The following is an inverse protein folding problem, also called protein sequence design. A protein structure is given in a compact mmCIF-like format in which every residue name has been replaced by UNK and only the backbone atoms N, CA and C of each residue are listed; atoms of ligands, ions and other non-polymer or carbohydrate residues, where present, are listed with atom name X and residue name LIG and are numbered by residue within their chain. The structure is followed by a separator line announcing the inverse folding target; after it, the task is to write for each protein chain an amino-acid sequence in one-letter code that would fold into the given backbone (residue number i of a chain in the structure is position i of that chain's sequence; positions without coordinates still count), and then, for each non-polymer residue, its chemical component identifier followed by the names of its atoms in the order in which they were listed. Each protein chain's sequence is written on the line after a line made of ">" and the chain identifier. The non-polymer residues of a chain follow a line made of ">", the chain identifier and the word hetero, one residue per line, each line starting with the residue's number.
data_IF_392423853206
#
_entry.id   IF_392423853206
#
_cell.length_a   1.000
_cell.length_b   1.000
_cell.length_c   1.000
_cell.angle_alpha   90.00
_cell.angle_beta   90.00
_cell.angle_gamma   90.00
#
_symmetry.space_group_name_H-M   'P 1'
#
loop_
_entity.id
_entity.type
_entity.pdbx_description
1 polymer ?
#
# COMPACT_ATOMS: atom_id res chain seq x y z
N UNK A 1 -11.24 0.70 22.13
CA UNK A 1 -13.02 0.80 22.04
C UNK A 1 -12.74 2.01 20.67
N UNK A 2 -13.15 1.45 19.51
CA UNK A 2 -13.43 2.77 18.54
C UNK A 2 -14.83 2.06 17.54
N UNK A 3 -16.03 2.46 17.72
CA UNK A 3 -17.27 1.99 17.51
C UNK A 3 -17.81 2.70 15.93
N UNK A 4 -16.76 3.36 15.57
CA UNK A 4 -17.27 4.24 14.36
C UNK A 4 -15.46 4.29 13.80
N UNK A 5 -15.58 3.64 12.27
CA UNK A 5 -14.13 3.34 11.52
C UNK A 5 -14.30 4.70 10.61
N UNK A 6 -13.40 5.54 10.01
CA UNK A 6 -13.83 5.84 8.98
C UNK A 6 -12.66 5.81 7.97
N UNK A 7 -12.53 5.83 6.93
CA UNK A 7 -11.75 5.87 6.00
C UNK A 7 -11.42 6.87 4.48
N UNK A 8 -10.73 7.64 4.53
CA UNK A 8 -11.09 8.89 3.30
C UNK A 8 -9.87 8.24 2.06
N UNK A 9 -10.34 7.80 1.25
CA UNK A 9 -9.32 7.12 0.34
C UNK A 9 -9.55 8.08 -1.11
N UNK A 10 -8.81 8.64 -1.91
CA UNK A 10 -8.60 8.96 -3.63
C UNK A 10 -8.27 7.57 -4.82
N UNK A 11 -9.41 6.88 -4.79
CA UNK A 11 -9.22 6.23 -6.26
C UNK A 11 -8.75 5.82 -7.20
N UNK A 12 -7.62 5.34 -7.25
CA UNK A 12 -7.53 5.48 -9.19
C UNK A 12 -7.62 4.75 -10.07
N UNK A 13 -8.43 5.20 -11.08
CA UNK A 13 -8.70 3.89 -12.04
C UNK A 13 -7.83 4.48 -13.54
N UNK A 14 -7.97 2.84 -13.94
CA UNK A 14 -6.82 3.07 -15.38
C UNK A 14 -8.17 3.17 -16.54
N UNK A 15 -7.67 4.20 -17.16
CA UNK A 15 -8.70 4.65 -18.49
C UNK A 15 -8.00 4.25 -19.62
N UNK A 16 -8.62 4.40 -20.48
CA UNK A 16 -8.59 3.55 -21.73
C UNK A 16 -7.30 4.55 -22.62
N UNK A 17 -6.67 3.96 -23.48
CA UNK A 17 -5.42 4.85 -24.35
C UNK A 17 -5.84 6.55 -24.78
N UNK A 18 -5.67 7.25 -24.64
CA UNK A 18 -5.56 8.54 -25.04
C UNK A 18 -3.63 9.21 -25.46
N UNK A 19 -4.37 9.97 -25.88
CA UNK A 19 -3.34 10.95 -26.83
C UNK A 19 -3.00 11.66 -25.06
N UNK A 20 -1.82 11.72 -24.47
CA UNK A 20 -1.01 12.24 -23.55
C UNK A 20 0.10 13.26 -23.22
N UNK A 21 0.49 13.06 -24.74
CA UNK A 21 1.52 13.93 -25.31
C UNK A 21 1.62 14.73 -26.67
N UNK A 22 1.82 15.64 -27.11
CA UNK A 22 1.63 15.92 -28.42
C UNK A 22 2.75 17.28 -28.49
N UNK A 23 3.74 16.88 -29.81
CA UNK A 23 4.84 17.99 -30.44
C UNK A 23 3.39 19.24 -31.01
N UNK A 24 3.97 20.26 -30.36
CA UNK A 24 3.36 22.05 -30.94
C UNK A 24 4.07 22.58 -32.48
N UNK A 25 5.24 22.11 -31.85
CA UNK A 25 5.84 23.00 -33.32
C UNK A 25 5.97 21.90 -34.72
N UNK A 26 6.49 22.01 -35.72
CA UNK A 26 6.87 21.38 -36.82
C UNK A 26 8.51 21.57 -37.34
N UNK A 27 9.31 21.02 -36.45
CA UNK A 27 10.54 21.15 -36.50
C UNK A 27 11.58 20.28 -37.54
N UNK A 28 12.03 20.84 -38.24
CA UNK A 28 13.11 20.07 -39.40
C UNK A 28 14.20 19.27 -38.50
N UNK A 29 14.71 18.15 -39.45
CA UNK A 29 15.71 17.07 -38.91
C UNK A 29 16.34 17.35 -39.70
N UNK A 30 17.56 18.06 -39.64
CA UNK A 30 18.91 17.64 -41.02
C UNK A 30 19.16 15.90 -41.59
N UNK A 31 19.50 15.69 -42.50
CA UNK A 31 20.22 14.42 -42.89
C UNK A 31 20.61 13.52 -42.20
N UNK A 32 20.69 12.55 -41.04
CA UNK A 32 21.60 11.43 -40.45
C UNK A 32 21.24 11.86 -39.63
N UNK A 33 20.70 13.25 -38.74
CA UNK A 33 20.81 13.83 -37.89
C UNK A 33 19.43 13.15 -36.81
N UNK A 34 20.08 13.23 -35.52
CA UNK A 34 18.62 13.02 -33.86
C UNK A 34 18.57 14.10 -33.53
N UNK A 35 16.96 14.14 -33.11
CA UNK A 35 16.74 15.09 -32.78
C UNK A 35 16.10 14.44 -31.31
N UNK A 36 15.98 15.12 -30.10
CA UNK A 36 15.48 14.42 -28.35
C UNK A 36 14.26 14.86 -28.56
N UNK A 37 13.00 14.63 -27.88
CA UNK A 37 11.91 15.41 -27.71
C UNK A 37 11.59 14.81 -25.85
N UNK A 38 11.16 15.57 -25.19
CA UNK A 38 10.30 15.24 -23.93
C UNK A 38 9.13 15.44 -23.90
N UNK A 39 8.30 14.12 -23.16
CA UNK A 39 7.41 14.71 -23.65
C UNK A 39 6.63 14.55 -22.08
N UNK A 40 5.98 15.35 -21.35
CA UNK A 40 5.23 14.98 -19.69
C UNK A 40 3.82 14.69 -20.37
N UNK A 41 3.20 13.65 -19.76
CA UNK A 41 1.89 12.87 -20.10
C UNK A 41 1.30 13.44 -18.84
N UNK A 42 0.22 14.21 -19.68
CA UNK A 42 -1.01 15.38 -18.84
C UNK A 42 -2.07 14.74 -20.27
N UNK A 43 -3.41 14.98 -19.27
CA UNK A 43 -4.93 14.90 -20.24
C UNK A 43 -5.65 16.22 -19.47
N UNK A 44 -6.00 16.50 -20.37
CA UNK A 44 -6.97 17.97 -20.05
C UNK A 44 -6.16 19.47 -19.67
N UNK A 45 -4.77 18.94 -19.77
CA UNK A 45 -3.58 19.99 -18.99
C UNK A 45 -3.33 19.63 -17.50
N UNK A 46 -4.07 18.55 -16.90
CA UNK A 46 -3.94 17.74 -15.89
C UNK A 46 -2.59 16.85 -16.30
N UNK A 47 -1.58 16.52 -15.23
CA UNK A 47 -0.53 15.54 -15.69
C UNK A 47 -0.80 14.45 -14.43
N UNK A 48 -0.69 13.41 -15.55
CA UNK A 48 -1.01 11.80 -14.58
C UNK A 48 0.31 10.65 -14.91
N UNK A 49 0.05 10.04 -14.14
CA UNK A 49 0.68 8.62 -13.70
C UNK A 49 0.56 7.54 -15.33
N UNK A 50 1.31 7.37 -16.14
CA UNK A 50 1.06 6.08 -17.20
C UNK A 50 1.70 4.85 -16.71
N UNK A 51 0.54 4.43 -16.76
CA UNK A 51 0.52 2.86 -16.62
C UNK A 51 1.05 2.07 -17.63
N UNK A 52 1.00 2.25 -18.95
CA UNK A 52 1.90 1.86 -20.50
C UNK A 52 1.60 2.63 -21.50
N UNK A 53 2.91 3.39 -21.83
CA UNK A 53 3.34 4.09 -23.07
C UNK A 53 3.02 2.88 -24.42
N UNK A 54 1.81 3.20 -25.38
CA UNK A 54 2.00 2.96 -26.26
C UNK A 54 3.35 3.28 -27.29
N UNK A 55 3.75 1.92 -27.94
CA UNK A 55 4.90 2.40 -29.53
C UNK A 55 4.65 3.24 -29.75
N UNK A 56 5.07 4.48 -30.77
CA UNK A 56 4.42 5.28 -32.04
C UNK A 56 4.49 4.06 -33.19
N UNK A 57 3.39 4.93 -33.83
CA UNK A 57 2.84 4.00 -35.01
C UNK A 57 2.81 5.47 -35.94
N UNK A 58 3.74 5.05 -37.42
CA UNK A 58 3.59 5.77 -38.41
C UNK A 58 2.01 6.27 -38.96
N UNK A 59 1.80 7.03 -39.13
CA UNK A 59 0.48 8.05 -39.83
C UNK A 59 -0.48 8.09 -38.35
N UNK A 60 -0.37 7.29 -37.45
CA UNK A 60 -1.01 7.55 -36.25
C UNK A 60 -0.42 8.54 -35.36
N UNK A 61 0.69 8.28 -34.81
CA UNK A 61 1.57 8.86 -33.98
C UNK A 61 2.55 9.83 -34.57
N UNK A 62 2.87 9.43 -35.64
CA UNK A 62 3.63 10.81 -36.52
C UNK A 62 4.01 10.49 -37.77
N UNK A 63 4.29 11.63 -38.14
CA UNK A 63 4.12 11.84 -39.61
C UNK A 63 5.87 13.16 -40.27
N UNK A 64 5.86 12.91 -41.21
CA UNK A 64 6.80 13.44 -41.39
C UNK A 64 7.41 13.46 -43.13
N UNK A 65 7.72 14.57 -43.95
CA UNK A 65 8.29 15.10 -45.17
C UNK A 65 8.92 13.56 -45.72
N UNK A 66 9.49 12.94 -44.78
CA UNK A 66 10.22 12.02 -44.91
C UNK A 66 10.42 10.48 -44.37
N UNK A 67 11.33 9.37 -44.57
CA UNK A 67 11.88 8.72 -43.65
C UNK A 67 12.48 8.98 -42.07
N UNK A 68 11.74 8.49 -41.27
CA UNK A 68 12.23 8.97 -39.79
C UNK A 68 12.29 7.46 -39.19
N UNK A 69 13.24 7.52 -38.13
CA UNK A 69 12.67 6.12 -37.15
C UNK A 69 12.77 6.55 -35.66
N UNK A 70 12.29 6.34 -34.69
CA UNK A 70 11.71 6.86 -33.51
C UNK A 70 12.19 5.85 -32.26
N UNK A 71 13.35 6.19 -31.46
CA UNK A 71 13.26 5.26 -30.12
C UNK A 71 12.84 6.02 -29.12
N UNK A 72 12.47 4.87 -27.72
CA UNK A 72 11.51 5.26 -27.01
C UNK A 72 12.04 5.17 -25.52
N UNK A 73 12.11 5.89 -24.66
CA UNK A 73 12.40 5.87 -23.64
C UNK A 73 10.57 6.37 -22.53
N UNK A 74 10.59 5.07 -21.35
CA UNK A 74 9.39 5.27 -20.72
C UNK A 74 9.60 5.45 -19.35
N UNK A 75 8.92 6.20 -18.88
CA UNK A 75 8.85 6.93 -18.02
C UNK A 75 7.42 6.79 -16.89
N UNK A 76 6.87 6.67 -16.01
CA UNK A 76 5.83 6.93 -15.11
C UNK A 76 4.78 7.95 -15.60
N UNK A 77 5.75 9.09 -15.71
CA UNK A 77 5.05 10.34 -15.89
C UNK A 77 5.83 11.13 -17.15
N UNK A 78 6.57 10.60 -17.92
CA UNK A 78 6.96 11.43 -18.99
C UNK A 78 7.95 10.60 -20.62
N UNK A 79 8.31 10.50 -21.29
CA UNK A 79 8.48 9.89 -22.14
C UNK A 79 9.57 10.25 -23.17
N UNK A 80 10.54 9.68 -23.78
CA UNK A 80 11.55 10.49 -24.56
C UNK A 80 11.87 10.12 -25.74
N UNK A 81 11.71 10.82 -26.80
CA UNK A 81 11.30 9.98 -28.18
C UNK A 81 12.81 10.84 -28.89
N UNK A 82 13.89 9.67 -29.06
CA UNK A 82 14.40 10.08 -29.85
C UNK A 82 14.37 9.80 -31.44
N UNK A 83 14.00 10.76 -32.38
CA UNK A 83 13.73 10.83 -33.78
C UNK A 83 14.90 11.21 -34.63
N UNK A 84 15.06 9.99 -34.99
CA UNK A 84 16.39 9.55 -36.28
C UNK A 84 15.71 10.44 -37.69
N UNK A 85 16.55 10.85 -38.06
CA UNK A 85 16.25 11.02 -40.05
C UNK A 85 16.95 10.26 -40.58
N UNK A 86 16.93 9.36 -41.22
CA UNK A 86 17.16 8.13 -42.15
C UNK A 86 17.10 8.91 -43.39
N UNK A 87 16.64 9.55 -43.90
CA UNK A 87 17.09 10.27 -45.06
C UNK A 87 18.00 11.02 -45.50
N UNK A 88 18.36 11.35 -46.55
CA UNK A 88 19.37 12.02 -47.44
C UNK A 88 19.22 13.30 -47.44
N UNK A 89 17.59 13.59 -47.05
CA UNK A 89 17.53 15.05 -47.03
C UNK A 89 16.96 15.53 -45.85
N UNK A 90 17.00 16.48 -45.47
CA UNK A 90 16.18 17.49 -44.45
C UNK A 90 15.04 17.15 -44.13
N UNK A 91 14.48 15.94 -42.63
CA UNK A 91 12.95 16.09 -43.08
C UNK A 91 11.98 16.82 -41.81
N UNK A 92 11.01 17.38 -42.21
CA UNK A 92 10.01 17.96 -41.21
C UNK A 92 8.91 17.24 -40.29
N UNK A 93 8.83 17.27 -39.08
CA UNK A 93 8.48 16.46 -38.27
C UNK A 93 6.92 17.41 -39.14
N UNK A 94 5.41 16.66 -39.31
CA UNK A 94 4.36 17.16 -39.29
C UNK A 94 3.45 17.12 -38.07
N UNK A 95 4.12 15.87 -37.52
CA UNK A 95 2.97 15.16 -36.39
C UNK A 95 4.03 14.41 -35.70
N UNK A 96 3.93 14.43 -34.16
CA UNK A 96 4.40 13.06 -33.50
C UNK A 96 3.68 13.95 -32.05
N UNK A 97 3.12 12.84 -31.76
CA UNK A 97 2.25 12.87 -30.14
C UNK A 97 2.63 10.88 -29.61
N UNK A 98 2.09 11.46 -28.64
CA UNK A 98 2.32 9.71 -27.56
C UNK A 98 1.41 9.25 -27.04
N UNK A 99 1.12 8.52 -27.09
CA UNK A 99 -0.39 7.31 -26.50
C UNK A 99 -0.06 6.25 -25.35
N UNK A 100 -0.89 6.32 -24.04
CA UNK A 100 -0.82 5.05 -23.70
C UNK A 100 -2.11 4.94 -22.59
N UNK A 101 -2.24 4.08 -22.21
CA UNK A 101 -3.29 4.13 -20.87
C UNK A 101 -2.54 4.78 -19.00
N UNK A 102 -3.55 5.26 -18.71
CA UNK A 102 -2.76 5.93 -17.61
C UNK A 102 -3.87 5.68 -16.49
N UNK A 103 -3.66 6.29 -15.46
CA UNK A 103 -4.17 6.47 -14.20
C UNK A 103 -5.03 7.61 -13.58
N UNK A 104 -5.92 7.99 -13.83
CA UNK A 104 -6.87 9.56 -13.37
C UNK A 104 -7.27 9.17 -11.91
N UNK A 105 -7.52 9.76 -11.22
CA UNK A 105 -7.54 10.18 -9.78
C UNK A 105 -9.18 10.93 -9.65
N UNK A 106 -9.68 9.70 -9.13
CA UNK A 106 -11.31 9.58 -8.73
C UNK A 106 -11.57 10.84 -7.44
N UNK A 107 -12.76 11.58 -7.63
CA UNK A 107 -13.14 12.26 -6.30
C UNK A 107 -13.41 11.13 -5.23
N UNK A 108 -13.09 11.96 -3.78
CA UNK A 108 -12.21 11.98 -2.59
C UNK A 108 -13.42 10.86 -2.17
N UNK A 109 -13.42 9.54 -1.64
CA UNK A 109 -14.48 8.87 -1.38
C UNK A 109 -14.50 8.46 0.03
N UNK A 110 -15.14 8.79 1.20
CA UNK A 110 -15.28 8.39 2.45
C UNK A 110 -16.20 6.77 2.74
N UNK A 111 -15.10 5.73 3.15
CA UNK A 111 -15.75 4.56 3.23
C UNK A 111 -15.91 4.95 4.88
N UNK A 112 -17.52 3.94 5.37
CA UNK A 112 -17.81 3.70 7.39
C UNK A 112 -18.15 2.92 7.36
N UNK A 113 -17.57 1.97 8.32
CA UNK A 113 -18.22 0.95 9.32
C UNK A 113 -18.14 0.93 10.70
N UNK A 114 -19.92 1.00 11.49
CA UNK A 114 -20.08 1.05 12.47
C UNK A 114 -21.00 -0.03 13.09
N UNK A 115 -20.69 0.06 14.39
CA UNK A 115 -20.95 -1.19 15.57
C UNK A 115 -22.07 -0.50 16.49
N UNK A 116 -23.45 -0.48 16.11
CA UNK A 116 -24.63 -0.08 16.96
C UNK A 116 -24.81 -0.34 18.55
N UNK A 117 -24.49 -1.80 18.59
CA UNK A 117 -24.31 -2.65 19.83
C UNK A 117 -23.06 -1.95 21.15
N UNK A 118 -21.94 -1.64 20.37
CA UNK A 118 -21.08 -1.36 20.71
C UNK A 118 -20.91 0.60 20.96
N UNK A 119 -21.82 0.87 20.00
CA UNK A 119 -22.50 2.14 20.39
C UNK A 119 -22.78 2.54 21.65
N UNK A 120 -23.81 1.70 21.58
CA UNK A 120 -24.99 1.64 23.00
C UNK A 120 -24.21 1.32 24.35
N UNK A 121 -23.13 0.45 24.02
CA UNK A 121 -22.34 0.06 25.59
C UNK A 121 -21.47 1.56 25.57
N UNK A 122 -20.63 1.77 25.25
CA UNK A 122 -19.40 2.81 25.29
C UNK A 122 -19.55 3.95 24.63
N UNK A 123 -20.94 4.36 24.21
CA UNK A 123 -21.11 5.95 23.30
C UNK A 123 -20.24 5.58 22.17
N UNK A 124 -20.29 6.69 21.03
CA UNK A 124 -20.00 6.90 19.84
C UNK A 124 -18.17 7.15 19.81
N UNK A 125 -17.51 6.42 19.74
CA UNK A 125 -16.31 6.64 19.36
C UNK A 125 -15.40 6.14 18.19
N UNK A 126 -15.25 7.50 17.49
CA UNK A 126 -14.96 7.39 15.83
C UNK A 126 -13.04 7.35 15.79
N UNK A 127 -13.05 6.38 14.92
CA UNK A 127 -11.19 6.81 14.56
C UNK A 127 -11.32 7.14 12.97
N UNK A 128 -10.52 8.26 12.33
CA UNK A 128 -10.57 8.43 11.37
C UNK A 128 -9.26 8.27 10.76
N UNK A 129 -9.38 7.54 9.70
CA UNK A 129 -7.74 7.28 9.05
C UNK A 129 -8.02 8.06 7.30
N UNK A 130 -6.63 8.75 7.08
CA UNK A 130 -6.24 8.71 5.42
C UNK A 130 -5.72 7.90 5.10
N UNK A 131 -6.37 7.16 4.13
CA UNK A 131 -6.29 6.21 3.47
C UNK A 131 -5.17 6.51 1.72
N UNK A 132 -4.15 7.21 2.02
CA UNK A 132 -3.22 7.48 1.01
C UNK A 132 -2.65 6.78 0.18
N UNK A 133 -2.37 5.72 0.71
CA UNK A 133 -1.70 4.89 -0.10
C UNK A 133 -2.98 3.46 -0.73
N UNK A 134 -4.12 3.57 -0.25
CA UNK A 134 -5.40 2.91 -0.40
C UNK A 134 -5.80 3.24 -2.00
N UNK A 135 -5.89 2.59 -2.82
CA UNK A 135 -5.83 3.05 -4.51
C UNK A 135 -7.54 2.50 -4.53
N UNK A 136 -8.12 1.70 -3.61
CA UNK A 136 -9.14 1.17 -4.26
C UNK A 136 -10.44 1.73 -2.84
N UNK A 137 -12.13 2.06 -3.15
CA UNK A 137 -12.72 2.17 -2.72
C UNK A 137 -13.14 1.30 -1.68
N UNK A 138 -12.98 0.02 -2.63
CA UNK A 138 -13.84 -1.77 -1.88
C UNK A 138 -12.58 -2.14 -0.89
N UNK A 139 -11.43 -1.62 -0.92
CA UNK A 139 -10.36 -1.66 0.14
C UNK A 139 -10.49 -1.08 1.14
N UNK A 140 -10.68 0.23 0.92
CA UNK A 140 -10.95 0.94 2.26
C UNK A 140 -12.20 0.48 2.87
N UNK A 141 -13.18 0.09 1.84
CA UNK A 141 -14.21 -1.12 3.00
C UNK A 141 -13.95 -2.27 3.79
N UNK A 142 -13.48 -2.75 2.84
CA UNK A 142 -12.57 -4.07 3.63
C UNK A 142 -11.99 -3.74 4.78
N UNK A 143 -11.06 -2.66 4.55
CA UNK A 143 -10.06 -2.78 5.99
C UNK A 143 -11.05 -1.60 6.67
N UNK A 144 -12.23 -1.06 6.90
CA UNK A 144 -13.21 -0.13 7.96
C UNK A 144 -13.89 -1.23 8.31
N UNK A 145 -14.37 -2.51 7.84
CA UNK A 145 -15.41 -3.29 8.33
C UNK A 145 -13.86 -4.66 9.11
N UNK A 146 -12.59 -4.98 8.62
CA UNK A 146 -11.84 -5.28 9.56
C UNK A 146 -11.76 -4.46 10.82
N UNK A 147 -11.10 -3.24 10.80
CA UNK A 147 -10.86 -2.54 12.29
C UNK A 147 -11.86 -2.41 13.01
N UNK A 148 -13.21 -2.21 12.62
CA UNK A 148 -14.36 -2.61 13.42
C UNK A 148 -14.37 -3.49 14.26
N UNK A 149 -14.42 -4.85 13.52
CA UNK A 149 -14.15 -5.78 14.17
C UNK A 149 -13.13 -6.07 15.12
N UNK A 150 -12.07 -5.63 14.83
CA UNK A 150 -10.51 -5.33 16.08
C UNK A 150 -11.16 -4.13 17.12
N UNK A 151 -11.65 -2.94 16.86
CA UNK A 151 -11.46 -2.12 17.69
C UNK A 151 -13.08 -1.89 18.54
N UNK A 152 -14.19 -2.47 18.17
CA UNK A 152 -15.44 -2.09 18.67
C UNK A 152 -15.35 -2.40 20.09
N UNK A 153 -14.97 -3.99 21.09
CA UNK A 153 -15.30 -4.00 21.92
C UNK A 153 -13.60 -3.74 22.77
N UNK A 154 -13.93 -3.54 24.37
CA UNK A 154 -12.22 -3.15 24.92
C UNK A 154 -11.85 -4.94 25.14
N UNK A 155 -10.77 -4.54 24.62
CA UNK A 155 -9.61 -6.02 25.13
C UNK A 155 -9.09 -6.08 26.47
N UNK A 156 -9.19 -7.27 27.29
CA UNK A 156 -8.12 -7.35 28.49
C UNK A 156 -6.98 -7.44 28.09
N UNK A 157 -6.58 -6.81 28.54
CA UNK A 157 -5.07 -6.51 28.88
C UNK A 157 -4.49 -7.38 29.96
N UNK A 158 -3.27 -7.90 29.96
CA UNK A 158 -2.85 -8.58 31.41
C UNK A 158 -1.49 -8.07 31.34
N UNK A 159 -1.23 -7.84 32.57
CA UNK A 159 0.49 -7.76 32.72
C UNK A 159 0.77 -9.02 33.72
N UNK A 160 1.94 -9.80 33.43
CA UNK A 160 1.87 -10.43 34.52
C UNK A 160 3.45 -10.55 34.72
N UNK A 161 4.20 -10.34 35.88
CA UNK A 161 5.36 -10.70 36.18
C UNK A 161 5.74 -11.98 36.93
N UNK A 162 7.04 -12.53 36.33
CA UNK A 162 7.32 -13.81 36.58
C UNK A 162 9.12 -13.73 37.14
N UNK A 163 9.23 -14.54 38.25
CA UNK A 163 10.95 -14.67 39.07
C UNK A 163 10.83 -16.04 38.38
N UNK A 164 12.25 -15.86 38.84
CA UNK A 164 12.94 -17.24 38.61
C UNK A 164 13.70 -17.80 39.84
N UNK A 165 12.19 -18.31 40.65
CA UNK A 165 11.82 -19.30 41.58
C UNK A 165 12.81 -20.47 41.67
N UNK A 166 12.43 -21.08 40.32
CA UNK A 166 12.85 -22.66 40.23
C UNK A 166 13.64 -22.43 38.50
N UNK A 167 14.30 -23.69 38.07
CA UNK A 167 14.57 -24.33 36.86
C UNK A 167 13.35 -23.55 35.92
N UNK A 168 11.96 -24.62 36.19
CA UNK A 168 11.30 -24.16 35.09
C UNK A 168 11.10 -22.46 34.98
N UNK A 169 10.34 -21.84 35.92
CA UNK A 169 10.62 -20.30 35.81
C UNK A 169 11.04 -19.83 35.16
N UNK A 170 12.71 -20.12 35.49
CA UNK A 170 13.65 -19.82 34.74
C UNK A 170 13.53 -20.09 33.10
N UNK A 171 13.71 -21.13 32.84
CA UNK A 171 13.48 -21.47 31.67
C UNK A 171 12.53 -20.88 30.45
N UNK A 172 10.90 -20.74 31.29
CA UNK A 172 10.24 -19.79 30.86
C UNK A 172 10.33 -18.78 30.52
N UNK A 173 11.28 -17.60 31.50
CA UNK A 173 11.77 -16.63 31.15
C UNK A 173 12.68 -16.67 29.93
N UNK A 174 13.67 -17.15 29.93
CA UNK A 174 14.70 -17.38 28.98
C UNK A 174 14.36 -17.86 27.23
N UNK A 175 13.57 -18.49 27.40
CA UNK A 175 13.20 -19.18 26.24
C UNK A 175 11.58 -18.56 25.48
N UNK A 176 11.00 -17.51 26.00
CA UNK A 176 9.53 -17.07 25.81
C UNK A 176 10.10 -15.61 25.08
N UNK A 177 9.40 -15.39 23.47
CA UNK A 177 9.91 -14.36 23.04
C UNK A 177 8.24 -13.70 22.31
N UNK A 178 8.54 -12.11 21.99
CA UNK A 178 7.31 -11.70 21.46
C UNK A 178 6.30 -12.81 20.77
N UNK A 179 5.02 -12.71 20.62
CA UNK A 179 4.14 -13.24 19.44
C UNK A 179 4.04 -15.32 20.11
N UNK A 180 4.96 -14.97 21.40
CA UNK A 180 4.75 -16.19 21.84
C UNK A 180 3.06 -16.77 22.29
N UNK A 181 2.52 -17.63 21.67
CA UNK A 181 0.92 -17.96 22.38
C UNK A 181 0.91 -18.83 23.84
N UNK A 182 0.72 -17.78 24.79
CA UNK A 182 0.69 -18.71 26.24
C UNK A 182 -0.80 -18.88 26.56
N UNK A 183 -0.88 -20.07 27.67
CA UNK A 183 -2.21 -20.29 28.32
C UNK A 183 -1.94 -19.63 29.76
N UNK A 184 -2.81 -18.22 30.19
CA UNK A 184 -2.66 -17.58 31.55
C UNK A 184 -4.27 -18.39 32.47
N UNK A 185 -3.84 -19.15 33.16
CA UNK A 185 -4.71 -20.14 34.19
C UNK A 185 -4.50 -19.29 35.53
N UNK A 186 -5.79 -18.40 36.01
CA UNK A 186 -5.79 -17.93 37.52
C UNK A 186 -7.10 -17.60 37.69
N UNK A 187 -7.27 -18.73 39.02
CA UNK A 187 -8.77 -19.30 39.58
C UNK A 187 -9.28 -18.14 40.00
N UNK A 188 -8.24 -17.56 40.72
CA UNK A 188 -9.06 -16.23 41.79
C UNK A 188 -9.81 -14.95 40.98
N UNK A 189 -9.11 -14.82 39.54
CA UNK A 189 -9.57 -13.85 38.83
C UNK A 189 -10.47 -14.45 37.79
N UNK A 190 -10.78 -16.14 37.52
CA UNK A 190 -11.74 -16.19 36.67
C UNK A 190 -10.83 -16.45 35.24
N UNK A 191 -9.55 -16.30 34.97
CA UNK A 191 -8.74 -16.76 34.12
C UNK A 191 -8.49 -17.91 33.61
N UNK A 192 -8.96 -18.04 32.19
CA UNK A 192 -8.54 -19.57 31.90
C UNK A 192 -8.60 -19.27 30.66
N UNK A 193 -7.40 -18.54 29.78
CA UNK A 193 -7.36 -18.36 28.77
C UNK A 193 -6.48 -18.55 27.61
N UNK A 194 -5.91 -18.06 26.33
CA UNK A 194 -4.59 -18.22 25.96
C UNK A 194 -4.19 -16.33 25.32
N UNK A 195 -3.34 -15.99 25.45
CA UNK A 195 -3.04 -14.76 25.08
C UNK A 195 -1.46 -14.75 24.50
N UNK A 196 -1.66 -13.74 23.24
CA UNK A 196 -0.03 -13.09 22.84
C UNK A 196 0.83 -12.53 24.05
N UNK A 197 2.18 -12.59 23.88
CA UNK A 197 3.00 -11.56 24.78
C UNK A 197 3.50 -10.37 23.86
N UNK A 198 2.77 -9.51 23.95
CA UNK A 198 2.85 -8.32 23.10
C UNK A 198 4.22 -7.43 23.41
N UNK A 199 4.45 -7.46 25.06
CA UNK A 199 5.74 -6.54 25.20
C UNK A 199 6.56 -7.83 25.96
N UNK A 200 7.65 -7.68 25.92
CA UNK A 200 8.71 -8.34 27.55
C UNK A 200 9.56 -7.11 27.92
N UNK A 201 9.86 -7.33 29.31
CA UNK A 201 11.07 -6.79 29.77
C UNK A 201 10.97 -7.48 30.79
N UNK A 202 12.66 -7.65 31.19
CA UNK A 202 13.86 -8.58 31.80
C UNK A 202 14.54 -7.36 32.49
N UNK A 203 14.30 -7.49 34.00
CA UNK A 203 14.75 -7.17 35.19
C UNK A 203 16.01 -8.05 35.88
N UNK A 204 16.67 -7.70 35.76
CA UNK A 204 18.23 -8.55 36.34
C UNK A 204 18.83 -8.19 37.97
N UNK A 205 18.68 -8.16 38.68
CA UNK A 205 19.04 -7.47 40.30
C UNK A 205 20.05 -8.68 41.04
N UNK A 206 20.48 -7.89 41.63
CA UNK A 206 21.48 -8.67 43.05
C UNK A 206 22.54 -9.27 42.05
N UNK A 207 23.54 -8.85 40.79
CA UNK A 207 24.57 -9.28 40.50
C UNK A 207 24.00 -10.97 39.56
N UNK A 208 22.58 -10.75 39.01
CA UNK A 208 22.05 -11.86 38.62
C UNK A 208 21.72 -13.09 39.07
N UNK A 209 21.46 -12.72 40.21
CA UNK A 209 20.12 -13.46 40.86
C UNK A 209 19.26 -14.25 41.24
N UNK A 210 18.73 -12.22 41.21
CA UNK A 210 17.01 -12.51 40.67
C UNK A 210 16.84 -11.78 39.24
N UNK A 211 15.70 -12.71 38.31
CA UNK A 211 15.74 -12.60 37.32
C UNK A 211 14.29 -12.48 36.99
N UNK A 212 13.71 -10.74 36.48
CA UNK A 212 12.72 -10.75 36.74
C UNK A 212 11.77 -10.72 35.12
N UNK A 213 10.88 -11.43 34.96
CA UNK A 213 10.28 -11.03 33.61
C UNK A 213 8.75 -10.12 33.73
N UNK A 214 8.57 -9.25 32.87
CA UNK A 214 7.24 -8.90 32.88
C UNK A 214 6.30 -8.98 31.59
N UNK A 215 5.66 -9.99 31.45
CA UNK A 215 4.51 -9.34 30.45
C UNK A 215 3.82 -8.76 29.85
N UNK A 216 3.33 -7.97 28.90
CA UNK A 216 2.14 -7.88 28.44
C UNK A 216 0.97 -8.68 27.60
N UNK A 217 -0.14 -8.96 27.69
CA UNK A 217 -0.25 -10.04 27.51
C UNK A 217 -2.02 -9.49 26.43
N UNK A 218 -2.00 -9.99 25.24
CA UNK A 218 -2.96 -10.06 24.77
C UNK A 218 -3.70 -10.80 24.23
N UNK A 219 -5.55 -10.53 24.28
CA UNK A 219 -6.15 -11.78 24.12
C UNK A 219 -6.28 -12.34 22.55
N UNK A 220 -6.12 -13.93 22.48
CA UNK A 220 -6.10 -14.50 21.37
C UNK A 220 -7.25 -14.49 20.61
N UNK A 221 -8.73 -14.77 21.84
CA UNK A 221 -9.72 -15.16 21.16
C UNK A 221 -10.32 -13.95 20.07
N UNK A 222 -9.81 -12.77 19.57
CA UNK A 222 -9.99 -11.77 18.64
C UNK A 222 -9.18 -11.47 17.48
N UNK A 223 -7.80 -12.42 18.09
CA UNK A 223 -6.98 -12.46 16.78
C UNK A 223 -7.27 -13.48 15.40
N UNK A 224 -8.04 -12.91 14.67
CA UNK A 224 -7.93 -13.12 13.00
C UNK A 224 -6.37 -13.47 12.51
N UNK A 225 -5.75 -14.14 12.67
CA UNK A 225 -4.54 -14.35 11.87
C UNK A 225 -4.56 -14.19 10.59
N UNK A 226 -4.00 -13.37 9.86
CA UNK A 226 -3.80 -13.64 8.61
C UNK A 226 -3.02 -14.74 7.73
N UNK A 227 -3.92 -16.06 7.89
CA UNK A 227 -3.25 -17.22 7.38
C UNK A 227 -2.98 -16.48 5.80
N UNK A 228 -1.83 -16.40 5.62
CA UNK A 228 -1.60 -16.27 3.90
C UNK A 228 -1.99 -17.74 3.49
N UNK A 229 -3.15 -18.20 2.94
CA UNK A 229 -3.59 -18.92 2.16
C UNK A 229 -2.46 -19.33 0.82
N UNK A 230 -1.39 -20.17 1.34
CA UNK A 230 -0.41 -20.77 0.42
C UNK A 230 -1.09 -21.45 -0.70
N UNK A 231 -2.47 -21.88 -0.89
CA UNK A 231 -3.04 -22.67 -2.11
C UNK A 231 -3.04 -21.46 -2.82
N UNK A 232 -3.25 -20.17 -3.05
CA UNK A 232 -3.76 -18.88 -3.67
C UNK A 232 -2.35 -18.59 -4.24
N UNK A 233 -1.59 -19.22 -4.11
CA UNK A 233 -0.42 -19.01 -5.13
C UNK A 233 -0.40 -19.98 -6.08
N UNK A 234 -0.64 -19.40 -7.62
CA UNK A 234 -0.29 -20.43 -8.79
C UNK A 234 1.04 -20.89 -8.48
N UNK A 235 1.53 -22.11 -8.33
CA UNK A 235 2.67 -22.97 -8.89
C UNK A 235 3.23 -22.12 -10.18
N UNK A 236 4.31 -21.82 -10.51
CA UNK A 236 5.46 -21.33 -11.39
C UNK A 236 5.65 -22.67 -12.24
#
# INVERSE_FOLDING_TARGET
>A
VYNIIKVTVTPWELKAEAELWRLQETPSIPAGETATYWGEASVSGSPVFVDEWTTPVVTTDYTATGTISIATTKFAKSIKLAVTNTDTVAVTITLLKARGTYYDDQTKVTRKAEDSTSQTAYQKRTLELDGKYMTSADKAQDFTNYAIGKFKDPRAEIAMAIMNQDAATLTQILTREISDRITVVNTKLGVNADYFIDYMEHDVSISGLLHTVTYRLVDVSNEDFWCLDYSAFPSA
#
